data_IF_674665391938
#
_entry.id   IF_674665391938
#
_cell.length_a   1.000
_cell.length_b   1.000
_cell.length_c   1.000
_cell.angle_alpha   90.00
_cell.angle_beta   90.00
_cell.angle_gamma   90.00
#
_symmetry.space_group_name_H-M   'P 1'
#
loop_
_entity.id
_entity.type
_entity.pdbx_description
1 polymer ?
#
# COMPACT_ATOMS: atom_id res chain seq x y z
N UNK A 1 -27.69 -9.22 -9.26
CA UNK A 1 -29.15 -9.46 -8.82
C UNK A 1 -29.35 -8.21 -9.47
N UNK A 2 -30.41 -8.34 -9.76
CA UNK A 2 -31.06 -7.07 -10.62
C UNK A 2 -30.43 -6.19 -11.46
N UNK A 3 -29.50 -6.48 -12.49
CA UNK A 3 -28.43 -5.90 -12.85
C UNK A 3 -27.32 -5.69 -12.39
N UNK A 4 -27.32 -5.41 -10.96
CA UNK A 4 -25.61 -5.32 -10.12
C UNK A 4 -25.17 -6.60 -10.23
N UNK A 5 -23.89 -6.43 -10.41
CA UNK A 5 -22.96 -7.74 -9.88
C UNK A 5 -22.79 -7.77 -8.54
N UNK A 6 -22.28 -9.51 -8.08
CA UNK A 6 -22.69 -9.78 -6.64
C UNK A 6 -21.37 -10.97 -6.89
N UNK A 7 -20.64 -10.65 -6.01
CA UNK A 7 -19.74 -11.78 -5.84
C UNK A 7 -19.76 -12.60 -4.26
N UNK A 8 -19.74 -13.76 -3.99
CA UNK A 8 -20.11 -14.29 -2.89
C UNK A 8 -18.20 -14.96 -2.62
N UNK A 9 -17.88 -14.57 -1.66
CA UNK A 9 -16.69 -15.30 -1.10
C UNK A 9 -17.10 -16.77 -0.14
N UNK A 10 -16.94 -17.90 0.13
CA UNK A 10 -17.24 -18.88 0.89
C UNK A 10 -15.80 -19.43 1.53
N UNK A 11 -16.11 -19.43 2.61
CA UNK A 11 -14.41 -19.67 3.81
C UNK A 11 -14.99 -20.33 4.73
N UNK A 12 -14.47 -21.43 5.05
CA UNK A 12 -14.39 -22.36 6.44
C UNK A 12 -13.76 -21.72 7.70
N UNK A 13 -13.89 -22.14 8.96
CA UNK A 13 -13.11 -21.36 10.28
C UNK A 13 -11.29 -21.47 9.48
N UNK A 14 -11.13 -22.45 9.31
CA UNK A 14 -9.51 -22.88 8.96
C UNK A 14 -9.05 -21.84 7.72
N UNK A 15 -9.89 -21.59 6.92
CA UNK A 15 -9.49 -20.78 5.51
C UNK A 15 -9.07 -19.29 5.79
N UNK A 16 -10.01 -19.05 6.33
CA UNK A 16 -10.21 -17.60 6.80
C UNK A 16 -8.94 -16.87 7.99
N UNK A 17 -8.83 -17.83 8.92
CA UNK A 17 -7.46 -17.47 9.32
C UNK A 17 -6.54 -17.62 8.44
N UNK A 18 -6.27 -18.68 7.86
CA UNK A 18 -5.24 -18.65 6.49
C UNK A 18 -5.02 -16.96 5.46
N UNK A 19 -6.29 -16.58 5.37
CA UNK A 19 -6.13 -16.10 4.19
C UNK A 19 -5.76 -14.30 5.02
N UNK A 20 -6.21 -14.37 6.23
CA UNK A 20 -5.93 -13.17 7.12
C UNK A 20 -4.26 -13.17 7.39
N UNK A 21 -3.74 -14.64 7.47
CA UNK A 21 -2.56 -14.32 8.05
C UNK A 21 -2.06 -14.18 6.38
N UNK A 22 -2.20 -14.39 5.34
CA UNK A 22 -1.84 -14.03 4.03
C UNK A 22 -1.64 -13.08 3.78
N UNK A 23 -3.07 -11.99 3.92
CA UNK A 23 -3.20 -10.85 3.52
C UNK A 23 -2.52 -9.63 4.78
N UNK A 24 -1.79 -10.68 5.68
CA UNK A 24 -1.08 -9.49 6.85
C UNK A 24 0.54 -9.61 5.89
N UNK A 25 0.66 -10.55 5.96
CA UNK A 25 2.15 -10.61 5.32
C UNK A 25 2.24 -10.18 4.12
N UNK A 26 1.25 -9.76 3.45
CA UNK A 26 1.36 -8.85 2.15
C UNK A 26 1.16 -7.20 3.08
N UNK A 27 0.46 -7.18 3.96
CA UNK A 27 0.28 -6.17 4.54
C UNK A 27 -1.15 -5.42 4.13
N UNK A 28 -1.58 -5.77 3.08
CA UNK A 28 -3.08 -5.45 2.65
C UNK A 28 -4.06 -6.69 3.31
N UNK A 29 -4.83 -6.02 4.62
CA UNK A 29 -5.72 -6.84 5.03
C UNK A 29 -7.25 -6.98 4.62
N UNK A 30 -7.41 -7.35 3.08
CA UNK A 30 -8.36 -7.30 2.51
C UNK A 30 -10.03 -8.41 3.29
N UNK A 31 -9.44 -9.52 3.48
CA UNK A 31 -10.76 -10.47 3.61
C UNK A 31 -10.95 -9.69 5.22
N UNK A 32 -10.06 -9.70 6.27
CA UNK A 32 -10.56 -8.72 7.44
C UNK A 32 -11.42 -7.42 7.30
N UNK A 33 -11.00 -6.43 5.82
CA UNK A 33 -12.13 -5.24 6.12
C UNK A 33 -13.42 -5.74 5.20
N UNK A 34 -13.47 -6.63 4.79
CA UNK A 34 -14.79 -7.10 4.19
C UNK A 34 -15.59 -7.83 5.42
N UNK A 35 -15.08 -8.31 6.11
CA UNK A 35 -15.84 -9.19 7.61
C UNK A 35 -15.87 -8.31 8.54
N UNK A 36 -15.43 -6.94 8.28
CA UNK A 36 -16.07 -5.61 9.36
C UNK A 36 -17.36 -5.39 8.53
N UNK A 37 -18.06 -5.67 8.09
CA UNK A 37 -19.52 -5.75 7.03
C UNK A 37 -20.24 -6.06 7.78
N UNK A 38 -22.24 -5.96 7.49
CA UNK A 38 -23.15 -6.39 8.19
C UNK A 38 -23.07 -7.94 8.31
N UNK A 39 -23.64 -8.19 9.37
CA UNK A 39 -24.09 -9.84 9.84
C UNK A 39 -25.38 -9.79 9.32
N UNK A 40 -25.64 -10.71 8.29
CA UNK A 40 -26.97 -11.30 7.75
C UNK A 40 -27.43 -12.32 8.97
N UNK A 41 -26.64 -12.95 9.06
CA UNK A 41 -27.31 -14.07 10.00
C UNK A 41 -26.25 -14.72 10.57
N UNK A 42 -25.79 -15.24 11.70
CA UNK A 42 -25.37 -15.66 12.55
C UNK A 42 -25.90 -16.69 13.93
N UNK A 43 -25.84 -18.02 13.67
CA UNK A 43 -26.44 -19.20 14.42
C UNK A 43 -25.66 -19.95 15.19
N UNK A 44 -24.07 -20.03 14.88
CA UNK A 44 -23.12 -20.18 16.45
C UNK A 44 -22.04 -19.33 16.72
N UNK A 45 -22.76 -18.18 16.54
CA UNK A 45 -21.48 -17.27 16.93
C UNK A 45 -20.27 -17.14 16.04
N UNK A 46 -20.51 -17.80 14.78
CA UNK A 46 -18.97 -17.31 13.63
C UNK A 46 -18.52 -16.07 13.50
N UNK A 47 -19.98 -15.53 12.58
CA UNK A 47 -20.10 -14.53 12.53
C UNK A 47 -19.26 -12.90 13.42
N UNK A 48 -19.81 -13.34 14.37
CA UNK A 48 -19.64 -12.24 15.27
C UNK A 48 -17.73 -12.81 15.70
N UNK A 49 -17.10 -14.24 15.85
CA UNK A 49 -15.78 -13.98 16.01
C UNK A 49 -15.22 -13.83 15.07
N UNK A 50 -15.60 -14.29 13.53
CA UNK A 50 -14.96 -13.44 12.03
C UNK A 50 -14.72 -12.05 12.56
N UNK A 51 -15.67 -11.36 12.82
CA UNK A 51 -15.75 -9.70 12.83
C UNK A 51 -14.66 -8.98 13.89
N UNK A 52 -14.50 -10.03 15.10
CA UNK A 52 -13.88 -9.50 16.22
C UNK A 52 -12.47 -10.00 16.04
N UNK A 53 -11.87 -10.97 15.22
CA UNK A 53 -10.82 -11.46 14.80
C UNK A 53 -10.02 -10.68 13.74
N UNK A 54 -11.12 -9.83 12.95
CA UNK A 54 -10.81 -9.11 12.01
C UNK A 54 -10.41 -7.91 12.63
N UNK A 55 -11.52 -7.28 13.52
CA UNK A 55 -11.25 -6.36 14.33
C UNK A 55 -9.62 -5.69 14.78
N UNK A 56 -9.55 -7.17 15.89
CA UNK A 56 -8.33 -7.11 16.24
C UNK A 56 -7.01 -7.01 15.59
N UNK A 57 -7.10 -7.57 14.56
CA UNK A 57 -6.11 -7.86 13.11
C UNK A 57 -6.02 -6.53 12.84
N UNK A 58 -7.09 -5.60 12.10
CA UNK A 58 -7.05 -4.26 11.47
C UNK A 58 -6.38 -3.51 12.58
N UNK A 59 -6.89 -3.48 14.03
CA UNK A 59 -6.37 -2.81 14.86
C UNK A 59 -5.05 -2.65 15.30
N UNK A 60 -4.10 -3.90 15.32
CA UNK A 60 -2.99 -4.34 15.73
C UNK A 60 -1.71 -3.78 14.21
N UNK A 61 -2.59 -3.45 13.03
CA UNK A 61 -1.45 -3.04 12.49
C UNK A 61 -0.71 -4.17 11.95
N UNK A 62 0.15 -4.12 10.41
CA UNK A 62 0.99 -4.95 9.83
C UNK A 62 2.37 -4.84 10.94
N UNK A 63 3.40 -6.14 10.85
CA UNK A 63 4.46 -6.32 11.69
C UNK A 63 5.17 -5.29 11.09
N UNK A 64 6.10 -4.98 11.84
CA UNK A 64 7.51 -3.52 11.03
C UNK A 64 7.83 -4.32 10.17
N UNK A 65 8.60 -3.93 8.82
CA UNK A 65 9.09 -3.85 8.22
C UNK A 65 10.80 -4.60 8.38
N UNK A 66 10.72 -5.38 7.90
CA UNK A 66 12.74 -6.05 8.35
C UNK A 66 13.79 -5.00 7.85
N UNK A 67 15.07 -5.29 7.85
CA UNK A 67 15.70 -3.88 7.32
C UNK A 67 16.00 -4.23 6.36
N UNK A 68 15.74 -5.44 5.92
CA UNK A 68 16.35 -6.19 3.96
C UNK A 68 15.23 -4.93 3.01
N UNK A 69 13.25 -5.71 3.81
CA UNK A 69 12.45 -5.01 3.07
C UNK A 69 12.72 -3.79 3.24
N UNK A 70 12.88 -2.84 4.08
CA UNK A 70 13.19 -1.53 4.46
C UNK A 70 14.01 -1.27 3.65
N UNK A 71 15.04 -1.28 3.30
CA UNK A 71 16.76 -1.34 2.28
C UNK A 71 15.79 -1.80 0.64
N UNK A 72 15.42 -3.09 0.41
CA UNK A 72 14.67 -2.58 -1.12
C UNK A 72 13.64 -1.66 -1.37
N UNK A 73 12.57 -1.62 -0.41
CA UNK A 73 11.92 -0.58 -0.73
C UNK A 73 12.19 0.88 -1.32
N UNK A 74 13.71 1.40 -0.27
CA UNK A 74 14.33 2.48 -0.50
C UNK A 74 15.15 2.19 -1.56
N UNK A 75 15.86 1.71 -1.67
CA UNK A 75 16.36 1.07 -3.42
C UNK A 75 15.45 1.24 -4.16
N UNK A 76 14.18 0.66 -4.18
CA UNK A 76 13.25 0.85 -5.46
C UNK A 76 12.77 2.03 -5.80
N UNK A 77 12.68 3.13 -4.76
CA UNK A 77 11.84 4.54 -4.50
C UNK A 77 13.21 5.46 -4.82
N UNK A 78 14.15 4.95 -5.11
CA UNK A 78 15.77 6.18 -5.01
C UNK A 78 15.66 5.73 -6.72
N UNK A 79 15.69 4.33 -7.38
CA UNK A 79 16.03 4.21 -8.30
C UNK A 79 14.70 4.63 -9.37
N UNK A 80 13.29 4.82 -9.28
CA UNK A 80 12.74 5.33 -9.85
C UNK A 80 12.23 6.56 -9.53
N UNK A 81 12.69 6.81 -8.60
CA UNK A 81 12.70 9.05 -8.53
C UNK A 81 13.74 9.27 -9.61
N UNK A 82 14.79 8.76 -9.67
CA UNK A 82 16.10 9.00 -10.91
C UNK A 82 15.72 8.82 -11.99
N UNK A 83 14.96 7.73 -12.60
CA UNK A 83 14.11 7.08 -13.49
C UNK A 83 13.04 8.63 -13.68
N UNK A 84 12.68 8.87 -12.68
CA UNK A 84 11.24 10.13 -13.17
C UNK A 84 12.28 11.08 -13.48
N UNK A 85 12.87 11.74 -12.69
CA UNK A 85 13.97 12.97 -13.13
C UNK A 85 14.67 12.74 -14.47
N UNK A 86 15.16 12.01 -14.34
CA UNK A 86 16.18 11.45 -15.43
C UNK A 86 15.02 11.41 -17.23
N UNK A 87 13.93 10.87 -16.73
CA UNK A 87 12.84 10.91 -18.07
C UNK A 87 13.00 11.77 -19.05
N UNK A 88 13.42 11.60 -20.90
CA UNK A 88 13.36 12.38 -21.56
C UNK A 88 11.94 12.48 -22.49
N UNK A 89 11.38 10.84 -22.36
CA UNK A 89 10.08 10.53 -23.09
C UNK A 89 8.78 10.84 -22.15
N UNK A 90 8.23 11.80 -22.64
CA UNK A 90 7.01 11.62 -22.62
C UNK A 90 5.81 10.71 -21.94
N UNK A 91 6.03 9.97 -22.85
CA UNK A 91 5.29 8.22 -22.94
C UNK A 91 6.12 7.31 -21.54
N UNK A 92 7.62 7.36 -21.44
CA UNK A 92 8.14 6.79 -20.14
C UNK A 92 7.53 7.54 -18.98
N UNK A 93 7.58 8.57 -18.83
CA UNK A 93 7.25 9.16 -17.68
C UNK A 93 5.31 9.47 -17.23
N UNK A 94 4.71 9.09 -18.30
CA UNK A 94 3.28 9.02 -18.10
C UNK A 94 3.29 7.49 -17.43
N UNK A 95 4.42 6.50 -17.23
CA UNK A 95 4.28 4.95 -16.76
C UNK A 95 4.28 5.21 -15.34
N UNK A 96 5.64 5.91 -15.32
CA UNK A 96 6.98 6.46 -14.00
C UNK A 96 6.13 6.83 -13.14
N UNK A 97 5.52 8.02 -13.18
CA UNK A 97 4.69 8.96 -12.37
C UNK A 97 3.92 8.27 -11.48
N UNK A 98 2.81 7.35 -11.79
CA UNK A 98 1.88 6.99 -11.20
C UNK A 98 2.37 5.80 -9.94
N UNK A 99 3.26 5.33 -10.53
CA UNK A 99 4.41 4.19 -10.10
C UNK A 99 4.89 4.56 -8.66
N UNK A 100 5.95 5.73 -9.29
CA UNK A 100 6.33 7.01 -8.16
C UNK A 100 5.61 7.35 -6.80
N UNK A 101 4.40 7.08 -7.39
CA UNK A 101 3.40 7.40 -6.12
C UNK A 101 2.49 6.83 -5.24
N UNK A 102 2.65 5.48 -6.05
CA UNK A 102 2.09 4.41 -5.71
C UNK A 102 3.29 3.88 -4.09
N UNK A 103 4.24 3.90 -5.08
CA UNK A 103 5.89 3.08 -3.86
C UNK A 103 6.03 4.12 -2.92
N UNK A 104 5.98 5.51 -3.13
CA UNK A 104 5.69 6.27 -2.19
C UNK A 104 4.95 6.17 -1.06
N UNK A 105 3.37 6.20 -1.24
CA UNK A 105 2.88 6.03 -0.09
C UNK A 105 2.50 4.73 0.33
N UNK A 106 2.94 3.34 -0.43
CA UNK A 106 3.02 1.99 0.27
C UNK A 106 3.77 2.27 0.96
N UNK A 107 5.66 2.69 0.64
CA UNK A 107 6.86 3.10 1.82
C UNK A 107 6.23 3.73 3.00
N UNK A 108 5.81 4.90 3.06
CA UNK A 108 5.53 5.80 3.93
C UNK A 108 4.02 5.10 4.91
N UNK A 109 3.43 4.03 4.30
CA UNK A 109 2.19 3.18 5.20
C UNK A 109 3.04 2.31 5.72
N UNK A 110 4.08 1.46 5.59
CA UNK A 110 4.78 0.98 5.54
C UNK A 110 5.49 1.10 6.98
N UNK A 111 6.28 2.19 7.29
CA UNK A 111 7.06 2.53 7.57
C UNK A 111 6.42 3.16 8.92
N UNK A 112 5.21 3.52 9.05
CA UNK A 112 4.13 3.62 9.95
C UNK A 112 2.94 2.83 10.31
N UNK A 113 3.79 1.72 9.89
CA UNK A 113 2.65 0.72 10.56
C UNK A 113 1.50 0.47 10.31
N UNK A 114 0.94 0.80 8.85
CA UNK A 114 -0.31 1.54 8.26
C UNK A 114 -0.53 0.14 7.32
N UNK A 115 -1.97 -0.30 7.68
CA UNK A 115 -2.21 -1.44 6.60
C UNK A 115 -2.53 -0.83 4.99
N UNK A 116 -1.73 -1.56 3.89
CA UNK A 116 -1.88 -0.83 2.84
C UNK A 116 -3.15 -0.90 1.94
N UNK A 117 -3.05 -1.12 0.71
CA UNK A 117 -4.38 -1.50 -0.19
C UNK A 117 -4.05 -1.20 -1.49
N UNK A 118 -4.73 -1.35 -2.83
CA UNK A 118 -4.51 -0.66 -3.88
C UNK A 118 -5.45 0.33 -4.46
N UNK A 119 -5.32 1.12 -5.34
CA UNK A 119 -6.21 2.35 -5.93
C UNK A 119 -6.78 2.96 -5.13
N UNK A 120 -8.19 2.89 -4.69
CA UNK A 120 -9.18 3.39 -3.59
C UNK A 120 -8.37 3.38 -2.41
N UNK A 121 -8.32 1.99 -2.29
CA UNK A 121 -7.42 1.63 -0.48
C UNK A 121 -6.22 2.08 -0.12
N UNK A 122 -5.50 2.62 -1.23
CA UNK A 122 -4.16 3.12 -0.80
C UNK A 122 -4.41 4.51 -0.54
N UNK A 123 -5.47 5.46 -1.14
CA UNK A 123 -5.70 6.75 -0.91
C UNK A 123 -5.77 6.55 0.39
N UNK A 124 -7.26 5.80 0.70
CA UNK A 124 -8.07 5.98 1.98
C UNK A 124 -7.13 5.34 3.30
N UNK A 125 -5.61 4.23 2.80
CA UNK A 125 -5.20 4.69 3.63
C UNK A 125 -3.98 5.24 3.97
N UNK A 126 -3.76 6.16 3.13
CA UNK A 126 -2.97 7.58 3.51
C UNK A 126 -3.48 8.44 4.11
N UNK A 127 -5.00 8.33 3.97
CA UNK A 127 -5.75 9.65 4.58
C UNK A 127 -6.62 8.95 6.02
N UNK A 128 -6.47 7.91 6.31
CA UNK A 128 -6.47 7.43 7.65
C UNK A 128 -5.03 7.88 8.24
N UNK A 129 -3.65 7.81 7.59
CA UNK A 129 -2.87 8.00 7.70
C UNK A 129 -2.42 9.68 8.98
N UNK A 130 -2.38 10.10 7.34
CA UNK A 130 -2.85 11.98 7.15
C UNK A 130 -3.37 12.20 6.17
N UNK A 131 -4.76 12.92 6.21
CA UNK A 131 -5.01 14.25 5.42
C UNK A 131 -4.91 14.43 4.40
N UNK A 132 -3.31 15.28 5.44
CA UNK A 132 -2.79 16.64 4.67
C UNK A 132 -1.48 15.81 3.41
N UNK A 133 -1.08 14.62 4.24
CA UNK A 133 -0.25 14.00 3.43
C UNK A 133 -0.99 13.20 1.46
N UNK A 134 -2.27 12.57 2.06
CA UNK A 134 -3.15 12.40 1.25
C UNK A 134 -2.95 13.44 -0.03
N UNK A 135 -3.73 15.01 0.62
CA UNK A 135 -3.66 15.83 -0.04
C UNK A 135 -2.34 16.41 -0.53
N UNK A 136 -1.29 16.58 -0.45
CA UNK A 136 0.45 16.56 -1.00
C UNK A 136 0.52 15.56 -2.06
N UNK A 137 0.00 14.16 -1.88
CA UNK A 137 0.29 12.98 -3.05
C UNK A 137 -0.92 13.63 -3.98
N UNK A 138 -1.62 13.94 -4.10
CA UNK A 138 -3.10 14.21 -4.66
C UNK A 138 -2.68 15.25 -5.96
N UNK A 139 -2.55 16.65 -5.10
CA UNK A 139 -1.96 17.54 -5.54
C UNK A 139 -0.40 17.40 -6.29
N UNK A 140 0.28 16.80 -5.86
CA UNK A 140 1.37 16.33 -6.70
C UNK A 140 1.60 15.43 -8.17
N UNK A 141 0.71 14.67 -8.29
CA UNK A 141 0.44 13.65 -9.58
C UNK A 141 -0.56 14.55 -10.19
N UNK A 142 -1.35 15.70 -9.54
CA UNK A 142 -1.77 16.32 -10.32
C UNK A 142 -1.24 17.43 -11.21
N UNK A 143 -0.48 18.15 -10.28
CA UNK A 143 0.93 19.19 -10.90
C UNK A 143 1.08 18.46 -11.92
N UNK A 144 1.59 17.08 -12.18
CA UNK A 144 2.61 16.36 -13.59
C UNK A 144 1.26 16.17 -14.07
N UNK A 145 0.08 15.75 -14.43
CA UNK A 145 -1.01 15.75 -15.03
C UNK A 145 -1.82 16.79 -15.99
N UNK A 146 -1.53 17.70 -14.88
CA UNK A 146 -1.81 19.19 -15.88
C UNK A 146 -1.52 20.12 -16.22
N UNK A 147 0.01 19.80 -15.83
CA UNK A 147 1.02 21.34 -16.53
C UNK A 147 2.27 20.15 -16.73
N UNK A 148 2.88 19.35 -16.47
CA UNK A 148 3.66 18.54 -16.60
C UNK A 148 5.04 19.11 -15.73
N UNK A 149 4.60 19.46 -14.32
CA UNK A 149 5.21 19.32 -13.69
C UNK A 149 5.47 18.62 -12.61
N UNK A 150 7.00 18.11 -12.56
CA UNK A 150 7.30 16.53 -11.83
C UNK A 150 7.91 17.19 -10.49
N UNK A 151 8.25 18.46 -10.34
CA UNK A 151 8.99 18.73 -8.97
C UNK A 151 7.86 18.58 -7.64
N UNK A 152 6.82 18.74 -7.91
CA UNK A 152 5.78 18.47 -6.20
C UNK A 152 5.88 17.03 -6.50
N UNK A 153 5.74 16.16 -7.39
CA UNK A 153 6.29 14.66 -6.59
C UNK A 153 7.08 13.77 -6.48
N UNK A 154 8.32 14.84 -7.51
CA UNK A 154 9.95 14.63 -6.91
C UNK A 154 9.48 14.89 -5.69
N UNK A 155 9.59 15.49 -5.18
CA UNK A 155 9.66 16.21 -3.85
C UNK A 155 9.02 15.40 -2.71
N UNK A 156 7.41 14.97 -2.94
CA UNK A 156 7.10 13.96 -1.93
C UNK A 156 7.67 12.35 -2.48
N UNK A 157 8.29 12.42 -2.91
CA UNK A 157 9.14 10.95 -2.97
C UNK A 157 10.31 11.48 -2.01
N UNK A 158 11.08 12.00 -2.72
CA UNK A 158 12.21 12.65 -1.52
C UNK A 158 11.71 12.51 -0.21
N UNK A 159 10.92 13.50 0.12
CA UNK A 159 9.82 12.99 1.58
C UNK A 159 9.81 11.74 2.42
N UNK A 160 9.57 11.07 1.42
CA UNK A 160 9.46 9.61 2.08
C UNK A 160 10.50 9.07 1.99
N UNK A 161 11.94 9.02 1.30
CA UNK A 161 12.83 8.33 1.16
C UNK A 161 13.35 9.29 2.60
N UNK A 162 13.64 10.46 3.05
CA UNK A 162 13.87 10.73 4.37
C UNK A 162 13.55 10.12 5.54
N UNK A 163 12.07 10.10 5.31
CA UNK A 163 11.40 9.52 6.61
C UNK A 163 11.68 8.02 6.64
N UNK A 164 12.53 7.54 5.49
CA UNK A 164 12.52 5.54 5.81
C UNK A 164 14.13 5.68 5.79
N UNK A 165 15.15 6.61 6.31
CA UNK A 165 16.62 6.94 6.44
C UNK A 165 17.46 7.03 5.30
N UNK A 166 17.14 8.03 4.01
CA UNK A 166 17.28 8.50 3.23
C UNK A 166 17.07 7.72 1.95
N UNK A 167 17.76 8.33 0.50
CA UNK A 167 18.28 7.39 -0.78
C UNK A 167 19.02 5.98 -0.21
N UNK A 168 18.90 5.35 -1.39
CA UNK A 168 20.01 3.88 -1.35
C UNK A 168 20.30 3.27 -2.60
N UNK A 169 21.81 3.64 -2.50
CA UNK A 169 22.08 3.02 -4.12
C UNK A 169 23.22 1.98 -3.72
N UNK A 170 24.42 2.45 -3.25
CA UNK A 170 25.64 1.36 -2.82
C UNK A 170 24.82 0.84 -1.58
N UNK A 171 25.92 -0.67 -1.18
CA UNK A 171 25.66 -1.38 -0.53
C UNK A 171 24.39 -1.85 -0.51
N UNK A 172 23.11 -1.95 -1.70
CA UNK A 172 22.19 -2.70 -1.93
C UNK A 172 22.77 -4.05 -2.39
N UNK A 173 22.01 -5.30 -1.86
CA UNK A 173 22.69 -6.44 -2.67
C UNK A 173 20.98 -7.24 -2.44
N UNK A 174 20.61 -7.47 -3.47
CA UNK A 174 19.41 -8.70 -3.77
C UNK A 174 20.25 -9.96 -3.56
N UNK A 175 19.37 -10.12 -2.69
CA UNK A 175 19.19 -11.77 -1.80
C UNK A 175 18.73 -12.85 -3.66
N UNK A 176 19.79 -13.14 -4.27
CA UNK A 176 19.96 -13.58 -6.13
C UNK A 176 19.18 -15.19 -4.99
N UNK A 177 17.87 -15.24 -5.42
CA UNK A 177 17.87 -16.57 -5.23
C UNK A 177 18.45 -17.45 -6.87
N UNK A 178 18.99 -18.61 -6.31
CA UNK A 178 19.84 -19.70 -6.76
C UNK A 178 18.66 -20.46 -7.25
N UNK A 179 17.99 -20.74 -8.74
CA UNK A 179 17.09 -21.27 -9.09
C UNK A 179 17.34 -22.73 -8.65
#
# INVERSE_FOLDING_TARGET
>A
YMGWPVELFVHTPESYKRYFASDAQRRAPILARMCLGRVLKDVDGMARQVQQDAEALISAGPEPLTQFELDFHRYMLTDLLDDFEGSERPEETAFIAPLLLERSVELLLAINRKWTGKGKWLARALDALDPKLTRRAVDAIQAYHKTGDREPLASFARYVLEAAGGPLWEGFRAAGRKA
#
